data_IF_206447887308
#
_entry.id   IF_206447887308
#
_cell.length_a   1.000
_cell.length_b   1.000
_cell.length_c   1.000
_cell.angle_alpha   90.00
_cell.angle_beta   90.00
_cell.angle_gamma   90.00
#
_symmetry.space_group_name_H-M   'P 1'
#
loop_
_entity.id
_entity.type
_entity.pdbx_description
1 polymer ?
#
# COMPACT_ATOMS: atom_id res chain seq x y z
N UNK A 1 13.93 25.85 -55.99
CA UNK A 1 12.75 25.63 -55.17
C UNK A 1 12.22 24.89 -54.48
N UNK A 2 12.81 23.83 -53.25
CA UNK A 2 12.30 23.10 -53.01
C UNK A 2 11.56 23.19 -51.55
N UNK A 3 10.10 22.84 -51.33
CA UNK A 3 9.83 22.94 -50.90
C UNK A 3 9.79 21.65 -49.84
N UNK A 4 10.00 22.29 -48.05
CA UNK A 4 10.23 21.33 -47.13
C UNK A 4 8.77 21.46 -46.64
N UNK A 5 8.00 20.36 -46.74
CA UNK A 5 7.04 19.63 -45.58
C UNK A 5 7.50 19.55 -44.66
N UNK A 6 7.43 20.46 -43.88
CA UNK A 6 7.47 19.58 -42.00
C UNK A 6 6.01 19.10 -41.33
N UNK A 7 6.29 17.61 -41.26
CA UNK A 7 5.48 17.03 -40.61
C UNK A 7 4.97 17.12 -39.04
N UNK A 8 4.30 17.66 -38.64
CA UNK A 8 4.53 17.68 -37.50
C UNK A 8 3.98 16.68 -36.68
N UNK A 9 4.39 15.65 -36.29
CA UNK A 9 3.82 14.45 -35.53
C UNK A 9 3.02 15.28 -33.98
N UNK A 10 1.68 15.44 -34.26
CA UNK A 10 1.14 15.52 -32.71
C UNK A 10 0.96 14.45 -31.95
N UNK A 11 1.68 13.72 -31.09
CA UNK A 11 2.01 12.56 -29.96
C UNK A 11 0.72 13.22 -29.28
N UNK A 12 -0.59 12.87 -29.57
CA UNK A 12 -1.77 13.33 -28.61
C UNK A 12 -1.75 11.82 -27.39
N UNK A 13 -0.81 12.74 -26.50
CA UNK A 13 -0.35 11.98 -24.91
C UNK A 13 -2.18 11.62 -24.60
N UNK A 14 -2.76 10.72 -24.87
CA UNK A 14 -4.37 10.48 -24.64
C UNK A 14 -4.04 11.14 -22.39
N UNK A 15 -3.95 11.59 -21.67
CA UNK A 15 -4.33 11.56 -20.39
C UNK A 15 -5.63 11.08 -20.24
N UNK A 16 -5.34 9.46 -19.87
CA UNK A 16 -6.15 8.95 -19.58
C UNK A 16 -7.09 9.45 -18.26
N UNK A 17 -7.89 10.52 -18.41
CA UNK A 17 -8.65 11.12 -17.03
C UNK A 17 -9.15 9.76 -16.09
N UNK A 18 -8.74 8.97 -15.36
CA UNK A 18 -9.36 8.34 -14.86
C UNK A 18 -10.60 9.02 -14.49
N UNK A 19 -11.97 9.06 -14.86
CA UNK A 19 -13.25 9.32 -14.34
C UNK A 19 -13.27 9.17 -12.70
N UNK A 20 -13.22 9.83 -11.91
CA UNK A 20 -12.74 9.78 -10.23
C UNK A 20 -14.07 8.44 -10.35
N UNK A 21 -13.45 7.34 -9.65
CA UNK A 21 -14.37 6.36 -9.68
C UNK A 21 -14.48 6.77 -7.65
N UNK A 22 -15.47 6.99 -7.12
CA UNK A 22 -15.82 7.53 -5.87
C UNK A 22 -15.29 6.39 -5.40
N UNK A 23 -14.15 6.73 -4.41
CA UNK A 23 -13.72 5.86 -3.98
C UNK A 23 -14.20 4.83 -2.34
N UNK A 24 -15.72 5.84 -2.16
CA UNK A 24 -16.52 4.94 -1.63
C UNK A 24 -17.48 4.11 -2.09
N UNK A 25 -16.98 3.66 -3.25
CA UNK A 25 -18.36 2.74 -3.97
C UNK A 25 -17.24 1.22 -4.57
N UNK A 26 -16.05 1.72 -4.09
CA UNK A 26 -15.56 0.63 -4.72
C UNK A 26 -15.56 -0.68 -4.31
N UNK A 27 -16.21 -1.81 -4.77
CA UNK A 27 -16.20 -3.27 -4.47
C UNK A 27 -15.39 -4.00 -3.99
N UNK A 28 -15.33 -4.99 -2.90
CA UNK A 28 -14.67 -5.66 -2.28
C UNK A 28 -13.91 -6.46 -3.42
N UNK A 29 -14.55 -7.33 -4.08
CA UNK A 29 -13.68 -7.90 -5.08
C UNK A 29 -13.43 -7.01 -6.26
N UNK A 30 -12.59 -7.41 -7.31
CA UNK A 30 -12.37 -6.74 -8.67
C UNK A 30 -13.32 -6.32 -8.95
N UNK A 31 -13.71 -4.92 -9.98
CA UNK A 31 -14.19 -4.01 -10.59
C UNK A 31 -14.07 -5.13 -12.19
N UNK A 32 -15.32 -4.43 -12.97
CA UNK A 32 -14.98 -5.32 -14.10
C UNK A 32 -13.70 -4.62 -14.93
N UNK A 33 -13.46 -3.44 -14.83
CA UNK A 33 -12.37 -2.88 -15.57
C UNK A 33 -10.89 -3.47 -14.87
N UNK A 34 -10.80 -3.81 -13.66
CA UNK A 34 -9.76 -4.19 -12.86
C UNK A 34 -9.72 -5.61 -13.55
N UNK A 35 -10.37 -6.64 -13.82
CA UNK A 35 -10.58 -7.80 -13.95
C UNK A 35 -10.12 -8.06 -15.45
N UNK A 36 -10.43 -6.59 -16.45
CA UNK A 36 -10.01 -6.14 -17.79
C UNK A 36 -8.50 -5.80 -17.96
N UNK A 37 -7.72 -5.32 -16.83
CA UNK A 37 -6.59 -4.74 -16.61
C UNK A 37 -5.40 -5.73 -15.37
N UNK A 38 -6.24 -6.87 -15.23
CA UNK A 38 -5.36 -7.84 -13.99
C UNK A 38 -3.68 -7.41 -14.48
N UNK A 39 -3.18 -7.32 -15.95
CA UNK A 39 -2.10 -7.17 -16.60
C UNK A 39 -1.18 -6.19 -16.16
N UNK A 40 -1.52 -5.72 -15.57
CA UNK A 40 -0.96 -4.07 -15.32
C UNK A 40 -0.06 -4.50 -13.42
N UNK A 41 -0.68 -5.48 -13.10
CA UNK A 41 0.14 -6.19 -11.71
C UNK A 41 1.77 -6.54 -12.21
N UNK A 42 1.55 -7.10 -13.32
CA UNK A 42 3.30 -6.95 -13.54
C UNK A 42 4.04 -6.49 -13.89
N UNK A 43 3.27 -4.71 -14.51
CA UNK A 43 4.15 -3.87 -14.58
C UNK A 43 4.11 -2.59 -13.60
N UNK A 44 3.67 -3.04 -12.60
CA UNK A 44 3.39 -2.61 -11.12
C UNK A 44 4.56 -2.81 -10.11
N UNK A 45 4.95 -3.76 -10.17
CA UNK A 45 6.32 -4.54 -9.56
C UNK A 45 7.25 -3.67 -8.92
N UNK A 46 8.08 -3.68 -8.48
CA UNK A 46 9.38 -3.49 -7.95
C UNK A 46 10.24 -4.59 -7.33
N UNK A 47 11.86 -4.10 -7.05
CA UNK A 47 12.27 -4.96 -6.45
C UNK A 47 13.60 -3.86 -6.45
N UNK A 48 14.12 -4.33 -4.96
CA UNK A 48 15.07 -4.10 -4.13
C UNK A 48 15.87 -4.99 -3.89
N UNK A 49 17.47 -4.62 -3.42
CA UNK A 49 18.22 -5.40 -2.69
C UNK A 49 17.11 -5.41 -1.53
N UNK A 50 17.33 -6.66 -0.86
CA UNK A 50 16.39 -6.71 0.65
C UNK A 50 17.29 -6.31 1.85
N UNK A 51 16.50 -5.56 2.72
CA UNK A 51 16.99 -5.70 4.27
C UNK A 51 18.55 -5.95 4.49
N UNK A 52 18.86 -5.10 5.60
CA UNK A 52 20.21 -6.02 5.98
C UNK A 52 19.43 -7.01 6.82
N UNK A 53 20.68 -8.48 7.20
CA UNK A 53 20.26 -8.76 7.81
C UNK A 53 20.84 -8.92 9.46
N UNK A 54 20.37 -9.45 10.67
CA UNK A 54 18.67 -10.26 10.34
C UNK A 54 17.64 -9.22 10.82
N UNK A 55 16.33 -9.32 9.85
CA UNK A 55 15.24 -8.90 9.55
C UNK A 55 14.37 -9.05 10.31
N UNK A 56 13.69 -8.52 11.40
CA UNK A 56 12.48 -8.38 12.04
C UNK A 56 11.16 -7.59 11.96
N UNK A 57 10.03 -8.39 11.35
CA UNK A 57 8.74 -7.79 11.09
C UNK A 57 8.37 -7.33 12.21
N UNK A 58 7.49 -6.12 11.91
CA UNK A 58 7.13 -5.45 13.42
C UNK A 58 5.54 -5.81 13.40
N UNK A 59 5.11 -6.53 14.58
CA UNK A 59 3.69 -7.14 14.48
C UNK A 59 3.23 -5.75 15.01
N UNK A 60 0.95 -6.11 14.17
CA UNK A 60 0.41 -4.82 14.73
C UNK A 60 -0.04 -4.37 16.31
N UNK A 61 0.34 -5.05 17.36
CA UNK A 61 0.13 -5.09 18.74
C UNK A 61 1.04 -4.53 19.03
N UNK A 62 2.69 -4.05 18.51
CA UNK A 62 3.17 -3.42 19.13
C UNK A 62 2.93 -1.98 18.96
N UNK A 63 3.99 -0.94 19.97
CA UNK A 63 3.85 -0.03 20.72
C UNK A 63 4.10 0.76 18.76
N UNK A 64 3.00 1.35 18.37
CA UNK A 64 3.04 2.68 17.28
C UNK A 64 3.24 4.29 17.16
N UNK A 65 4.22 4.94 16.53
CA UNK A 65 4.23 6.10 16.97
C UNK A 65 2.87 7.24 16.04
N UNK A 66 2.14 6.26 15.28
CA UNK A 66 1.06 7.04 14.55
C UNK A 66 0.23 5.95 13.50
N UNK A 67 -0.88 5.95 13.16
CA UNK A 67 -1.28 5.65 12.19
C UNK A 67 -1.42 6.43 10.06
N UNK A 68 -1.23 5.45 9.84
CA UNK A 68 -1.51 6.15 8.07
C UNK A 68 -3.08 5.69 7.91
N UNK A 69 -3.88 6.97 6.99
CA UNK A 69 -5.17 7.25 6.49
C UNK A 69 -5.20 7.61 5.21
N UNK A 70 -6.00 7.51 4.50
CA UNK A 70 -6.24 8.16 3.32
C UNK A 70 -7.41 9.24 3.44
N UNK A 71 -7.20 10.52 2.72
CA UNK A 71 -8.95 11.03 2.10
C UNK A 71 -8.86 11.07 0.62
N UNK A 72 -10.31 10.91 0.60
CA UNK A 72 -11.59 11.04 0.85
C UNK A 72 -11.22 9.96 2.38
N UNK A 73 -11.66 9.90 3.72
CA UNK A 73 -11.50 8.97 4.95
C UNK A 73 -12.68 7.74 4.20
N UNK A 74 -12.24 6.35 4.11
CA UNK A 74 -12.81 5.24 4.42
C UNK A 74 -13.42 4.76 5.81
N UNK A 75 -13.42 6.09 7.09
CA UNK A 75 -13.23 5.78 8.21
C UNK A 75 -14.24 7.40 8.92
N UNK A 76 -14.90 7.61 10.04
CA UNK A 76 -15.69 8.40 10.26
C UNK A 76 -14.46 9.58 10.99
N UNK A 77 -15.47 10.81 10.58
CA UNK A 77 -14.22 11.44 11.91
C UNK A 77 -13.70 12.12 12.83
N UNK A 78 -15.10 10.65 13.48
CA UNK A 78 -14.78 10.26 14.96
C UNK A 78 -13.64 9.82 15.28
N UNK A 79 -13.60 8.65 14.42
CA UNK A 79 -12.42 7.99 14.92
C UNK A 79 -11.32 9.19 14.30
N UNK A 80 -10.81 9.77 13.45
CA UNK A 80 -10.05 10.63 13.37
C UNK A 80 -9.50 11.25 14.62
N UNK A 81 -10.51 12.14 15.12
CA UNK A 81 -10.49 13.01 16.02
C UNK A 81 -10.13 11.78 17.61
N UNK A 82 -10.34 11.37 18.09
CA UNK A 82 -10.06 9.75 18.98
C UNK A 82 -8.65 9.56 18.72
N UNK A 83 -7.93 9.25 17.11
CA UNK A 83 -6.89 8.72 17.39
C UNK A 83 -5.69 9.98 17.07
N UNK A 84 -6.53 10.94 17.20
CA UNK A 84 -5.24 12.14 16.75
C UNK A 84 -4.88 13.11 18.04
N UNK A 85 -5.70 12.56 19.46
CA UNK A 85 -5.34 12.98 20.64
C UNK A 85 -4.15 12.21 21.07
N UNK A 86 -3.99 10.99 20.99
CA UNK A 86 -2.76 10.12 21.32
C UNK A 86 -1.74 10.10 20.16
N UNK A 87 -1.82 9.87 19.12
CA UNK A 87 -0.96 9.18 18.29
C UNK A 87 -1.05 10.23 16.85
N UNK A 88 -0.13 10.34 16.39
CA UNK A 88 0.27 11.57 15.21
C UNK A 88 -0.81 10.17 13.47
N UNK A 89 -1.45 10.95 12.83
CA UNK A 89 -1.91 11.10 12.15
C UNK A 89 -1.76 11.10 10.84
N UNK A 90 -1.06 10.24 10.19
CA UNK A 90 -0.89 10.27 8.51
C UNK A 90 -1.18 10.26 7.41
N UNK A 91 -1.98 11.30 7.03
CA UNK A 91 -3.07 11.49 6.09
C UNK A 91 -2.46 11.52 4.55
N UNK A 92 -2.79 10.12 3.91
CA UNK A 92 -2.16 10.12 2.27
C UNK A 92 -3.48 10.94 1.50
N UNK A 93 -3.33 12.21 0.62
CA UNK A 93 -3.87 12.82 -0.04
C UNK A 93 -3.43 13.34 -1.26
N UNK A 94 -4.10 13.73 -2.30
CA UNK A 94 -3.62 14.10 -3.18
C UNK A 94 -3.69 15.74 -3.11
N UNK A 95 -2.75 16.85 -3.87
CA UNK A 95 -2.27 18.13 -3.56
C UNK A 95 -3.69 18.70 -3.99
N UNK A 96 -4.76 18.56 -4.61
CA UNK A 96 -6.35 18.80 -5.22
C UNK A 96 -7.09 19.19 -3.86
N UNK A 97 -6.95 17.78 -3.17
CA UNK A 97 -8.08 17.44 -1.99
C UNK A 97 -7.35 18.09 -0.58
N UNK A 98 -6.21 18.39 -0.54
CA UNK A 98 -5.27 18.83 0.92
C UNK A 98 -6.58 19.67 1.49
N UNK A 99 -6.30 20.97 0.87
CA UNK A 99 -7.43 21.86 1.62
C UNK A 99 -8.73 21.81 1.96
N UNK A 100 -9.26 20.37 1.12
CA UNK A 100 -10.61 19.91 1.33
C UNK A 100 -10.49 19.16 2.98
N UNK A 101 -9.62 18.06 2.75
CA UNK A 101 -9.54 17.66 3.74
C UNK A 101 -9.01 18.41 5.90
N UNK A 102 -8.28 19.37 5.26
CA UNK A 102 -7.48 20.27 6.09
C UNK A 102 -9.18 20.97 6.79
N UNK A 103 -9.92 21.47 5.58
CA UNK A 103 -11.17 22.40 6.40
C UNK A 103 -12.05 21.15 6.67
N UNK A 104 -12.29 20.02 6.45
CA UNK A 104 -12.62 18.96 7.09
C UNK A 104 -12.24 18.77 8.52
N UNK A 105 -10.97 18.33 8.65
CA UNK A 105 -10.57 18.62 10.15
C UNK A 105 -10.79 18.96 11.06
N UNK A 106 -10.60 20.62 10.51
CA UNK A 106 -10.43 21.60 11.12
C UNK A 106 -12.32 21.88 11.99
N UNK A 107 -12.93 22.02 10.95
CA UNK A 107 -14.70 21.79 11.44
C UNK A 107 -14.95 20.71 11.77
N UNK A 108 -14.37 19.85 12.25
CA UNK A 108 -14.52 18.56 13.31
C UNK A 108 -13.85 18.48 14.77
N UNK A 109 -13.19 19.49 15.03
CA UNK A 109 -12.81 19.67 16.41
C UNK A 109 -11.46 18.80 16.86
N UNK A 110 -10.88 18.11 15.47
CA UNK A 110 -9.41 17.28 15.11
C UNK A 110 -8.76 17.91 15.47
N UNK A 111 -7.46 17.57 16.69
CA UNK A 111 -6.38 17.97 17.00
C UNK A 111 -5.56 17.89 15.55
N UNK A 112 -4.90 18.95 15.13
CA UNK A 112 -4.48 19.38 13.78
C UNK A 112 -2.87 19.50 14.46
N UNK A 113 -2.03 19.50 15.95
CA UNK A 113 -1.06 19.31 16.18
C UNK A 113 -0.53 17.63 15.78
N UNK A 114 -1.74 16.96 15.58
CA UNK A 114 -0.97 15.85 15.34
C UNK A 114 -1.84 15.05 14.08
N UNK A 115 -1.81 15.99 12.98
CA UNK A 115 -2.04 15.81 11.73
C UNK A 115 -0.83 16.08 10.77
N UNK A 116 -0.55 14.95 10.39
CA UNK A 116 0.22 15.18 8.90
C UNK A 116 -0.22 14.58 7.54
N UNK A 117 0.22 15.86 6.42
CA UNK A 117 -0.13 15.36 5.18
C UNK A 117 0.83 14.43 4.48
N UNK A 118 0.65 13.36 3.92
CA UNK A 118 1.54 12.87 3.08
C UNK A 118 1.21 13.19 1.31
N UNK A 119 1.54 14.11 0.73
CA UNK A 119 1.24 14.32 -0.41
C UNK A 119 1.21 13.47 -1.38
N UNK A 120 0.38 12.38 -1.65
CA UNK A 120 0.44 11.19 -2.72
C UNK A 120 -1.00 10.93 -3.32
N UNK A 121 -1.59 10.80 -4.64
CA UNK A 121 -3.29 10.56 -4.34
C UNK A 121 -2.99 9.07 -4.38
N UNK A 122 -4.43 8.53 -4.07
CA UNK A 122 -4.68 6.76 -3.80
C UNK A 122 -5.91 7.01 -4.65
N UNK A 123 -6.15 5.21 -4.83
CA UNK A 123 -7.04 5.08 -5.55
C UNK A 123 -8.43 4.56 -5.05
N UNK A 124 -8.24 3.65 -3.61
CA UNK A 124 -8.93 3.40 -2.55
C UNK A 124 -8.48 3.55 -0.64
N UNK A 125 -9.42 3.29 -0.17
CA UNK A 125 -9.14 3.66 1.53
C UNK A 125 -8.60 2.33 1.94
N UNK A 126 -8.56 1.70 1.10
CA UNK A 126 -7.51 0.19 2.03
C UNK A 126 -6.41 0.38 2.16
N UNK A 127 -6.21 0.95 3.39
CA UNK A 127 -4.94 1.43 3.67
C UNK A 127 -4.46 0.12 4.10
N UNK A 128 -5.21 -0.78 4.61
CA UNK A 128 -4.58 -2.43 5.11
C UNK A 128 -4.06 -3.16 4.03
N UNK A 129 -4.68 -3.19 2.91
CA UNK A 129 -4.56 -3.84 1.49
C UNK A 129 -3.38 -3.59 1.53
N UNK A 130 -2.73 -2.46 1.02
CA UNK A 130 -1.89 -1.85 0.15
C UNK A 130 -0.70 -1.65 1.09
N UNK A 131 -1.20 -1.83 2.19
CA UNK A 131 0.61 -1.61 3.46
C UNK A 131 0.55 0.34 3.90
N UNK A 132 1.95 0.56 4.26
CA UNK A 132 2.81 0.14 4.48
C UNK A 132 3.15 -1.33 5.20
N UNK A 133 4.21 -1.92 5.19
CA UNK A 133 4.27 -3.17 5.93
C UNK A 133 5.96 -3.39 6.91
N UNK A 134 6.09 -2.89 7.88
CA UNK A 134 6.90 -2.20 8.81
C UNK A 134 7.99 -3.46 9.27
N UNK A 135 9.48 -3.22 9.20
CA UNK A 135 9.96 -4.34 9.80
C UNK A 135 11.26 -3.53 10.16
N UNK A 136 12.01 -3.79 11.12
CA UNK A 136 13.38 -3.33 11.50
C UNK A 136 14.74 -4.23 11.26
N UNK A 137 15.61 -3.60 10.69
CA UNK A 137 16.57 -4.56 9.57
C UNK A 137 17.47 -4.48 10.93
N UNK A 138 18.70 -5.07 9.89
CA UNK A 138 20.26 -5.65 10.80
C UNK A 138 21.00 -4.74 11.29
N UNK A 139 20.22 -3.13 11.20
CA UNK A 139 21.14 -1.93 11.35
C UNK A 139 20.47 -1.83 12.24
N UNK A 140 19.14 -2.30 12.69
CA UNK A 140 18.46 -1.66 13.78
C UNK A 140 17.72 -0.51 12.85
N UNK A 141 17.73 -0.24 11.66
CA UNK A 141 16.60 1.27 11.56
C UNK A 141 15.60 0.57 10.86
N UNK A 142 14.39 1.37 11.33
CA UNK A 142 13.13 1.04 10.90
C UNK A 142 12.59 1.30 9.33
N UNK A 143 12.50 0.49 8.94
CA UNK A 143 12.11 0.85 6.79
C UNK A 143 10.76 -0.02 6.80
N UNK A 144 10.71 -0.08 5.85
CA UNK A 144 9.48 0.16 4.77
C UNK A 144 9.55 -1.40 3.68
N UNK A 145 8.79 -2.24 3.96
CA UNK A 145 8.97 -3.39 2.94
C UNK A 145 7.18 -3.37 2.24
N UNK A 146 7.46 -3.17 1.32
CA UNK A 146 6.45 -3.09 -0.07
C UNK A 146 6.33 -4.48 -1.28
N UNK A 147 5.45 -5.12 -1.72
CA UNK A 147 5.18 -5.74 -2.66
C UNK A 147 4.01 -5.11 -3.25
N UNK A 148 3.74 -5.85 -4.71
CA UNK A 148 2.86 -5.65 -5.32
C UNK A 148 1.74 -5.85 -5.31
N UNK A 149 0.39 -4.55 -4.74
CA UNK A 149 -0.43 -5.01 -4.35
C UNK A 149 -1.40 -5.22 -5.46
N UNK A 150 -2.20 -6.39 -5.38
CA UNK A 150 -3.14 -7.80 -5.60
C UNK A 150 -4.43 -6.84 -6.94
N UNK A 151 -4.28 -5.61 -6.60
CA UNK A 151 -5.08 -4.78 -7.61
C UNK A 151 -4.61 -4.12 -8.28
N UNK A 152 -4.66 -3.89 -9.50
CA UNK A 152 -4.52 -2.78 -10.28
C UNK A 152 -4.71 -1.36 -10.46
N UNK A 153 -4.37 -0.69 -9.16
CA UNK A 153 -4.84 0.45 -8.33
C UNK A 153 -3.26 1.10 -8.30
N UNK A 154 -2.17 2.05 -9.31
CA UNK A 154 -1.06 2.29 -9.67
C UNK A 154 -0.86 3.29 -8.13
N UNK A 155 -1.85 3.64 -7.76
CA UNK A 155 -1.97 4.99 -6.79
C UNK A 155 -1.44 4.75 -5.36
N UNK A 156 -2.70 3.55 -5.12
CA UNK A 156 -2.49 2.70 -4.35
C UNK A 156 -1.37 1.64 -3.90
N UNK A 157 -0.82 1.37 -4.83
CA UNK A 157 0.88 0.53 -4.85
C UNK A 157 1.71 1.48 -5.02
N UNK A 158 1.74 2.28 -5.13
CA UNK A 158 2.96 3.63 -5.10
C UNK A 158 2.59 4.05 -3.49
N UNK A 159 1.40 4.29 -2.64
CA UNK A 159 1.31 4.73 -1.39
C UNK A 159 2.71 4.04 -0.27
N UNK A 160 3.11 3.12 -0.09
CA UNK A 160 4.22 2.48 0.81
C UNK A 160 5.30 3.17 0.37
N UNK A 161 5.47 3.65 -0.62
CA UNK A 161 6.97 4.49 -1.69
C UNK A 161 6.71 5.62 -0.62
N UNK A 162 5.58 6.68 -1.00
CA UNK A 162 5.21 8.05 -0.84
C UNK A 162 5.53 7.93 0.89
N UNK A 163 5.24 6.86 1.54
CA UNK A 163 5.12 6.68 3.14
C UNK A 163 6.76 7.30 3.31
N UNK A 164 8.06 6.01 2.63
CA UNK A 164 9.05 5.79 3.30
C UNK A 164 9.66 7.04 2.71
N UNK A 165 9.26 7.88 1.54
CA UNK A 165 9.93 9.35 1.30
C UNK A 165 9.55 10.39 2.14
N UNK A 166 8.25 10.24 2.63
CA UNK A 166 7.85 11.17 4.01
C UNK A 166 8.18 11.34 5.00
N UNK A 167 8.77 10.00 5.52
CA UNK A 167 9.08 9.70 6.44
C UNK A 167 10.58 9.26 7.13
N UNK A 168 11.71 9.54 5.80
CA UNK A 168 12.84 9.24 5.54
C UNK A 168 13.18 8.17 5.90
N UNK A 169 12.55 6.89 5.58
CA UNK A 169 13.01 5.70 6.20
C UNK A 169 13.50 5.16 5.06
N UNK A 170 14.59 3.58 5.11
CA UNK A 170 14.73 2.59 4.32
C UNK A 170 13.33 2.37 3.33
N UNK A 171 13.05 2.16 2.39
CA UNK A 171 12.54 1.13 1.13
C UNK A 171 13.29 0.12 0.59
N UNK A 172 12.14 -1.11 0.73
CA UNK A 172 12.02 -2.08 0.07
C UNK A 172 11.27 -2.67 -0.52
N UNK A 173 11.68 -2.95 -1.17
CA UNK A 173 10.47 -3.63 -2.32
C UNK A 173 10.86 -5.20 -2.55
N UNK A 174 9.82 -6.08 -2.81
CA UNK A 174 10.12 -7.60 -3.13
C UNK A 174 9.21 -7.52 -4.25
N UNK A 175 9.45 -8.38 -5.34
CA UNK A 175 8.92 -8.83 -6.31
C UNK A 175 7.70 -10.11 -6.13
N UNK A 176 6.73 -9.98 -5.22
CA UNK A 176 5.53 -10.43 -5.08
C UNK A 176 4.50 -10.17 -4.85
N UNK A 177 3.59 -10.40 -5.49
CA UNK A 177 1.89 -10.27 -5.79
C UNK A 177 1.49 -10.56 -4.42
N UNK A 178 0.68 -9.41 -3.43
CA UNK A 178 0.23 -9.72 -1.88
C UNK A 178 -0.77 -8.62 -1.73
N UNK A 179 -1.71 -8.79 -0.48
CA UNK A 179 -2.03 -8.01 0.06
C UNK A 179 -2.28 -8.04 1.66
N UNK A 180 -1.89 -6.54 1.85
CA UNK A 180 -1.33 -6.44 3.30
C UNK A 180 -2.96 -7.14 4.33
N UNK A 181 -4.12 -7.15 4.35
CA UNK A 181 -4.87 -7.91 4.90
C UNK A 181 -5.11 -9.53 4.53
N UNK A 182 -4.25 -10.28 3.87
CA UNK A 182 -4.11 -11.47 3.89
C UNK A 182 -2.54 -11.52 4.73
N UNK A 183 -2.34 -11.03 5.54
CA UNK A 183 -1.06 -11.52 5.87
C UNK A 183 -0.96 -10.64 7.66
N UNK A 184 -0.67 -11.87 8.21
CA UNK A 184 -0.08 -11.34 10.29
C UNK A 184 0.99 -11.99 10.14
N UNK A 185 1.47 -11.07 11.31
CA UNK A 185 2.86 -11.57 12.20
C UNK A 185 2.71 -11.46 13.74
N UNK A 186 3.70 -12.40 13.96
CA UNK A 186 3.63 -12.44 15.70
C UNK A 186 4.80 -11.58 16.42
N UNK A 187 5.64 -10.85 14.85
CA UNK A 187 7.30 -10.15 15.26
C UNK A 187 8.25 -10.66 15.46
N UNK A 188 7.85 -12.10 15.47
CA UNK A 188 8.58 -12.73 16.25
C UNK A 188 9.57 -13.90 15.26
N UNK A 189 9.35 -13.89 13.93
CA UNK A 189 9.37 -14.85 13.07
C UNK A 189 8.78 -15.99 12.27
N UNK A 190 7.15 -15.76 12.84
CA UNK A 190 6.12 -16.52 12.55
C UNK A 190 4.92 -15.67 12.12
N UNK A 191 4.57 -16.04 10.58
CA UNK A 191 3.73 -15.22 9.75
C UNK A 191 2.64 -16.46 9.24
N UNK A 192 1.65 -15.71 9.47
CA UNK A 192 0.14 -16.28 7.76
C UNK A 192 -0.19 -15.71 7.38
N UNK A 193 -0.49 -16.34 6.23
CA UNK A 193 -1.29 -16.12 5.07
C UNK A 193 -2.65 -16.87 4.74
N UNK A 194 -3.82 -17.06 4.14
CA UNK A 194 -4.33 -17.41 3.40
C UNK A 194 -3.73 -18.26 1.88
N UNK A 195 -4.33 -19.11 1.21
CA UNK A 195 -3.37 -19.99 0.00
C UNK A 195 -3.51 -19.49 -0.89
N UNK A 196 -4.36 -17.64 -1.19
CA UNK A 196 -4.65 -16.85 -2.14
C UNK A 196 -2.79 -16.03 -2.19
N UNK A 197 -1.74 -16.08 -1.37
CA UNK A 197 -0.58 -15.96 -1.54
C UNK A 197 0.35 -16.65 -3.08
N UNK A 198 -0.21 -18.14 -2.84
CA UNK A 198 0.74 -18.86 -3.86
C UNK A 198 -0.49 -18.87 -4.96
N UNK A 199 -1.50 -18.81 -5.22
CA UNK A 199 -2.21 -18.70 -6.37
C UNK A 199 -2.10 -17.31 -7.21
N UNK A 200 -1.82 -15.97 -6.80
CA UNK A 200 -1.75 -15.12 -6.82
C UNK A 200 -0.16 -14.75 -7.77
N UNK A 201 0.65 -15.27 -7.05
CA UNK A 201 2.22 -15.26 -7.58
C UNK A 201 2.29 -17.15 -8.36
N UNK A 202 2.93 -16.96 -9.91
CA UNK A 202 3.37 -18.25 -10.56
C UNK A 202 4.55 -18.23 -9.65
N UNK A 203 4.80 -18.80 -8.90
CA UNK A 203 5.83 -19.22 -7.50
C UNK A 203 5.75 -20.65 -6.90
N UNK A 204 6.67 -21.26 -7.18
CA UNK A 204 6.64 -22.46 -6.09
C UNK A 204 6.32 -22.01 -4.45
N UNK A 205 5.65 -22.72 -3.82
CA UNK A 205 5.72 -22.18 -2.01
C UNK A 205 7.04 -21.91 -1.68
N UNK A 206 7.69 -22.70 -1.61
CA UNK A 206 9.39 -22.31 -1.58
C UNK A 206 10.18 -20.98 -2.03
N UNK A 207 9.30 -20.60 -2.76
CA UNK A 207 9.94 -19.18 -2.98
C UNK A 207 9.43 -18.27 -2.79
N UNK A 208 7.99 -18.27 -2.27
CA UNK A 208 7.06 -17.39 -1.66
C UNK A 208 7.74 -17.26 -0.14
N UNK A 209 8.13 -18.35 0.46
CA UNK A 209 8.39 -19.00 1.75
C UNK A 209 10.21 -18.12 1.85
N UNK A 210 11.17 -18.49 1.25
CA UNK A 210 11.95 -17.47 1.26
C UNK A 210 11.73 -16.35 1.23
N UNK A 211 11.22 -15.68 0.00
CA UNK A 211 10.65 -14.27 -0.19
C UNK A 211 10.44 -13.48 1.87
N UNK A 212 9.75 -14.01 1.96
CA UNK A 212 8.82 -14.09 3.20
C UNK A 212 9.95 -13.58 4.62
N UNK A 213 10.99 -14.86 4.87
CA UNK A 213 12.38 -14.92 5.30
C UNK A 213 13.05 -13.81 4.99
N UNK A 214 13.32 -13.50 3.94
CA UNK A 214 14.56 -12.44 3.24
C UNK A 214 14.27 -11.41 3.79
N UNK A 215 12.87 -10.86 3.26
CA UNK A 215 12.41 -9.19 3.33
C UNK A 215 11.68 -8.86 4.38
N UNK A 216 11.11 -10.03 5.38
CA UNK A 216 10.01 -9.54 6.51
C UNK A 216 10.58 -10.76 7.67
N UNK A 217 11.62 -11.46 7.65
CA UNK A 217 12.51 -11.87 8.78
C UNK A 217 11.22 -12.89 9.37
N UNK A 218 10.09 -13.58 8.56
CA UNK A 218 9.62 -14.86 8.60
C UNK A 218 10.28 -16.25 8.51
N UNK A 219 10.62 -16.98 9.68
CA UNK A 219 11.01 -18.38 9.40
C UNK A 219 9.92 -19.39 9.56
N UNK A 220 9.45 -19.32 9.96
CA UNK A 220 7.97 -20.00 9.70
C UNK A 220 6.72 -19.19 9.30
N UNK A 221 6.31 -20.09 7.69
CA UNK A 221 5.08 -19.04 7.32
C UNK A 221 3.98 -20.04 7.33
N UNK A 222 2.89 -19.80 8.04
CA UNK A 222 1.48 -20.93 7.90
C UNK A 222 0.85 -20.14 7.04
N UNK A 223 0.70 -21.05 5.46
CA UNK A 223 0.01 -20.82 4.80
C UNK A 223 -1.30 -21.76 4.98
N UNK A 224 -2.60 -21.36 5.60
CA UNK A 224 -3.91 -21.76 5.20
C UNK A 224 -4.79 -21.98 4.16
N UNK A 225 -5.86 -22.70 3.75
CA UNK A 225 -6.50 -23.15 3.24
C UNK A 225 -7.50 -21.57 3.73
N UNK A 226 -8.38 -21.11 2.50
CA UNK A 226 -9.82 -20.12 2.82
C UNK A 226 -10.63 -21.04 2.87
N UNK A 227 -11.19 -21.28 3.94
CA UNK A 227 -12.86 -21.99 3.43
C UNK A 227 -13.83 -21.98 2.76
N UNK A 228 -13.12 -20.36 2.06
CA UNK A 228 -14.80 -19.90 1.91
C UNK A 228 -14.64 -19.73 0.45
N UNK A 229 -13.33 -19.55 -0.53
CA UNK A 229 -12.41 -19.47 -1.69
C UNK A 229 -13.20 -17.98 -1.83
N UNK A 230 -12.91 -17.29 -1.27
CA UNK A 230 -14.00 -15.48 -1.62
C UNK A 230 -12.24 -14.86 -1.31
N UNK A 231 -12.67 -13.19 -1.38
CA UNK A 231 -11.51 -12.57 -1.22
C UNK A 231 -11.11 -12.29 0.35
N UNK A 232 -10.10 -12.18 0.30
CA UNK A 232 -8.83 -12.12 2.02
C UNK A 232 -10.30 -11.66 2.89
N UNK A 233 -10.14 -11.96 3.86
CA UNK A 233 -11.12 -11.64 5.27
C UNK A 233 -10.00 -11.05 6.11
N UNK A 234 -9.97 -10.51 6.57
CA UNK A 234 -8.72 -9.37 7.69
C UNK A 234 -9.83 -9.30 8.99
#
# INVERSE_FOLDING_TARGET
MGYFSLIIVITIISFLNAEGIDSQELPIGLTDFEKNNINLLLEMGRETSPPNQPVRNIAEFERMSGVLVRYPLGVSLDIIRELAEDVIVYCLVSSAQQNTALNAFNNNDINMGNIQFIVGPTDSYWTRDYGPWWVVDGNKEVGIVDFTYNRPRLNDNNAPFKTSEYLDVPYYSVDMIHCGGNYMTDGRGIGASSHLVYEENDLESENIDSLMNIYYGIDTYHVVEDPNDTYIDH
#
